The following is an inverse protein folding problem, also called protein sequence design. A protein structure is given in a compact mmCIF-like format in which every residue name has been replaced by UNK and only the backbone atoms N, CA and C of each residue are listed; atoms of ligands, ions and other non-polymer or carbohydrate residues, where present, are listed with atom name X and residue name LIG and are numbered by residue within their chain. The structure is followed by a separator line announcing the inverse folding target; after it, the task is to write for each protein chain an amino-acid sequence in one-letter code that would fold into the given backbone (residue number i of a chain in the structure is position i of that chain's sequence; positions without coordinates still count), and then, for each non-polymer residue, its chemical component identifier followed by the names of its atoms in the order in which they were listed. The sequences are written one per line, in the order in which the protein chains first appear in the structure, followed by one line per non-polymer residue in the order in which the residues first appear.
data_IF_671262291725
#
_entry.id   IF_671262291725
#
_cell.length_a   1.000
_cell.length_b   1.000
_cell.length_c   1.000
_cell.angle_alpha   90.00
_cell.angle_beta   90.00
_cell.angle_gamma   90.00
#
_symmetry.space_group_name_H-M   'P 1'
#
loop_
_entity.id
_entity.type
_entity.pdbx_description
1 polymer ?
#
# COMPACT_ATOMS: atom_id res chain seq x y z
N UNK A 1 -12.61 -5.67 12.84
CA UNK A 1 -11.25 -5.72 13.86
C UNK A 1 -10.42 -6.96 12.90
N UNK A 2 -9.26 -6.93 13.20
CA UNK A 2 -8.25 -8.24 12.94
C UNK A 2 -8.71 -9.39 13.75
N UNK A 3 -8.74 -11.02 13.08
CA UNK A 3 -9.25 -12.21 14.06
C UNK A 3 -8.40 -11.88 15.34
N UNK A 4 -6.74 -11.97 15.37
CA UNK A 4 -5.83 -11.80 16.63
C UNK A 4 -6.51 -10.91 17.65
N UNK A 5 -7.43 -9.26 17.69
CA UNK A 5 -7.31 -8.26 18.30
C UNK A 5 -8.33 -9.21 19.24
N UNK A 6 -9.44 -10.16 18.51
CA UNK A 6 -10.54 -10.49 19.83
C UNK A 6 -10.07 -11.92 20.41
N UNK A 7 -8.99 -12.56 19.85
CA UNK A 7 -8.54 -13.85 20.13
C UNK A 7 -7.47 -14.39 21.07
N UNK A 8 -6.34 -13.06 21.18
CA UNK A 8 -5.29 -13.07 22.09
C UNK A 8 -5.36 -11.63 22.76
N UNK A 9 -4.94 -11.65 23.67
CA UNK A 9 -5.11 -10.83 24.93
C UNK A 9 -3.32 -10.08 24.38
N UNK A 10 -2.82 -10.30 23.61
CA UNK A 10 -1.58 -9.91 23.41
C UNK A 10 -2.47 -8.35 22.10
N UNK A 11 -2.70 -7.12 22.29
CA UNK A 11 -3.52 -6.43 21.82
C UNK A 11 -2.29 -6.07 20.41
N UNK A 12 -3.47 -4.88 19.87
CA UNK A 12 -3.13 -4.30 18.43
C UNK A 12 -1.71 -4.19 18.19
N UNK A 13 -1.36 -5.10 17.12
CA UNK A 13 0.12 -5.01 16.29
C UNK A 13 -0.06 -4.49 15.49
N UNK A 14 0.97 -4.24 14.68
CA UNK A 14 0.90 -3.63 13.12
C UNK A 14 0.49 -4.49 11.85
N UNK A 15 0.03 -5.90 11.71
CA UNK A 15 -0.43 -6.75 11.09
C UNK A 15 -1.86 -6.46 11.17
N UNK A 16 -2.49 -6.24 12.96
CA UNK A 16 -3.44 -6.12 12.86
C UNK A 16 -4.26 -4.60 11.79
N UNK A 17 -3.44 -3.95 11.88
CA UNK A 17 -3.50 -2.87 10.68
C UNK A 17 -3.65 -3.06 9.54
N UNK A 18 -2.82 -3.73 8.80
CA UNK A 18 -2.72 -4.70 8.13
C UNK A 18 -4.25 -5.04 7.20
N UNK A 19 -4.59 -5.56 8.33
CA UNK A 19 -5.77 -6.21 8.20
C UNK A 19 -7.17 -5.37 7.64
N UNK A 20 -7.06 -4.53 8.66
CA UNK A 20 -8.24 -2.97 8.26
C UNK A 20 -7.68 -2.82 7.10
N UNK A 21 -6.33 -2.42 6.83
CA UNK A 21 -6.35 -1.56 5.66
C UNK A 21 -7.30 -2.11 4.60
N UNK A 22 -6.83 -4.05 4.57
CA UNK A 22 -7.41 -5.01 3.37
C UNK A 22 -8.93 -4.72 3.79
N UNK A 23 -9.73 -4.43 4.70
CA UNK A 23 -11.20 -4.36 4.88
C UNK A 23 -11.64 -2.94 4.30
N UNK A 24 -10.95 -1.95 4.62
CA UNK A 24 -10.95 -0.91 4.04
C UNK A 24 -10.79 -0.50 2.48
N UNK A 25 -10.13 -1.31 2.01
CA UNK A 25 -9.85 -1.43 0.17
C UNK A 25 -11.18 -2.15 -0.29
N UNK A 26 -11.69 -2.93 0.47
CA UNK A 26 -12.47 -4.04 -0.38
C UNK A 26 -13.87 -3.31 -0.07
N UNK A 27 -13.75 -2.74 1.06
CA UNK A 27 -15.37 -1.79 1.01
C UNK A 27 -15.43 -0.79 0.44
N UNK A 28 -13.86 0.53 0.11
CA UNK A 28 -13.86 1.35 -1.40
C UNK A 28 -14.42 0.39 -2.62
N UNK A 29 -14.04 -0.55 -2.77
CA UNK A 29 -14.04 -1.18 -4.37
C UNK A 29 -15.37 -1.75 -4.25
N UNK A 30 -16.29 -2.36 -3.47
CA UNK A 30 -17.30 -2.56 -3.29
C UNK A 30 -18.77 -1.92 -3.40
N UNK A 31 -18.34 -0.37 -2.33
CA UNK A 31 -19.26 0.33 -2.08
C UNK A 31 -20.16 -0.10 -0.83
N UNK A 32 -19.97 -1.50 0.12
CA UNK A 32 -20.37 -1.83 0.87
C UNK A 32 -19.54 -2.36 1.87
N UNK A 33 -20.23 -2.10 2.70
CA UNK A 33 -19.28 -2.50 4.32
C UNK A 33 -19.16 -4.10 4.44
N UNK A 34 -17.56 -4.59 4.49
CA UNK A 34 -16.97 -6.12 5.00
C UNK A 34 -18.24 -6.44 6.09
N UNK A 35 -18.38 -7.35 5.48
CA UNK A 35 -19.93 -8.72 5.81
C UNK A 35 -21.38 -8.15 6.24
N UNK A 36 -21.81 -7.58 4.85
CA UNK A 36 -23.09 -6.96 4.82
C UNK A 36 -24.20 -7.96 5.26
N UNK A 37 -24.18 -9.50 4.86
CA UNK A 37 -25.04 -10.23 4.97
C UNK A 37 -25.29 -10.44 6.84
N UNK A 38 -24.57 -9.84 7.64
CA UNK A 38 -24.40 -9.94 9.14
C UNK A 38 -24.60 -8.74 10.02
N UNK A 39 -25.91 -8.45 10.57
CA UNK A 39 -26.29 -7.27 11.12
C UNK A 39 -25.98 -7.03 12.46
N UNK A 40 -25.12 -8.05 13.06
CA UNK A 40 -24.35 -8.48 14.78
C UNK A 40 -23.34 -7.99 14.54
N UNK A 41 -22.11 -7.53 15.26
CA UNK A 41 -20.73 -7.12 15.40
C UNK A 41 -20.27 -8.41 16.02
N UNK A 42 -21.29 -9.39 16.51
CA UNK A 42 -20.83 -10.47 17.24
C UNK A 42 -20.91 -11.55 16.22
N UNK A 43 -21.76 -11.44 15.22
CA UNK A 43 -21.60 -12.58 14.14
C UNK A 43 -20.70 -12.37 13.48
N UNK A 44 -20.18 -12.02 13.24
CA UNK A 44 -19.32 -11.19 12.27
C UNK A 44 -18.11 -11.28 13.27
N UNK A 45 -17.75 -11.15 14.13
CA UNK A 45 -16.47 -11.31 15.02
C UNK A 45 -16.63 -13.04 15.26
N UNK A 46 -17.47 -13.93 15.54
CA UNK A 46 -17.57 -15.29 15.02
C UNK A 46 -16.82 -15.69 13.53
N UNK A 47 -17.72 -15.11 12.90
CA UNK A 47 -17.01 -15.68 11.40
C UNK A 47 -15.90 -15.65 10.94
N UNK A 48 -15.01 -14.33 11.47
CA UNK A 48 -14.01 -13.88 11.10
C UNK A 48 -12.82 -14.67 12.20
N UNK A 49 -13.64 -14.85 13.36
CA UNK A 49 -12.58 -15.63 14.26
C UNK A 49 -12.50 -17.17 13.93
N UNK A 50 -13.64 -17.66 13.27
CA UNK A 50 -13.21 -19.02 12.42
C UNK A 50 -12.35 -19.31 11.11
N UNK A 51 -12.38 -18.55 10.54
CA UNK A 51 -11.26 -18.36 9.47
C UNK A 51 -12.08 -17.04 7.83
N UNK A 52 -12.72 -16.57 8.13
CA UNK A 52 -13.56 -15.85 7.41
C UNK A 52 -12.74 -14.98 7.10
N UNK A 53 -13.30 -14.33 5.63
CA UNK A 53 -12.59 -12.90 5.78
C UNK A 53 -13.93 -12.05 4.74
N UNK A 54 -13.72 -11.04 4.35
CA UNK A 54 -14.31 -9.97 3.49
C UNK A 54 -14.86 -10.60 1.86
N UNK A 55 -15.91 -10.42 1.77
CA UNK A 55 -15.70 -11.07 0.02
C UNK A 55 -15.11 -9.94 -1.04
N UNK A 56 -14.14 -10.18 -1.61
CA UNK A 56 -13.60 -9.07 -2.39
C UNK A 56 -14.81 -8.68 -4.15
N UNK A 57 -14.47 -7.97 -3.79
CA UNK A 57 -15.29 -7.54 -4.93
C UNK A 57 -15.04 -7.71 -6.19
N UNK A 58 -16.24 -7.74 -7.83
CA UNK A 58 -15.20 -8.27 -8.79
C UNK A 58 -14.96 -7.00 -9.96
N UNK A 59 -15.31 -5.65 -9.15
CA UNK A 59 -14.45 -4.79 -9.80
C UNK A 59 -13.32 -4.59 -9.70
N UNK A 60 -12.57 -5.43 -8.52
CA UNK A 60 -11.12 -5.56 -8.39
C UNK A 60 -9.87 -6.22 -9.40
N UNK A 61 -9.29 -5.16 -9.63
CA UNK A 61 -8.04 -5.57 -10.48
C UNK A 61 -7.35 -7.07 -10.02
N UNK A 62 -6.94 -8.03 -10.81
CA UNK A 62 -6.28 -9.12 -10.68
C UNK A 62 -5.07 -8.60 -9.28
N UNK A 63 -4.65 -7.45 -9.21
CA UNK A 63 -3.21 -7.50 -8.55
C UNK A 63 -3.99 -6.35 -7.07
N UNK A 64 -5.50 -6.10 -7.04
CA UNK A 64 -6.01 -5.29 -6.14
C UNK A 64 -6.71 -6.40 -5.40
N UNK A 65 -7.34 -8.15 -6.50
CA UNK A 65 -7.67 -9.03 -5.40
C UNK A 65 -6.67 -9.90 -4.67
N UNK A 66 -5.01 -10.13 -5.43
CA UNK A 66 -3.80 -10.18 -4.64
C UNK A 66 -3.72 -9.40 -3.60
N UNK A 67 -3.71 -7.96 -3.41
CA UNK A 67 -3.26 -7.32 -2.41
C UNK A 67 -3.92 -7.45 -1.45
N UNK A 68 -5.54 -7.37 -1.45
CA UNK A 68 -6.40 -7.57 -0.36
C UNK A 68 -6.54 -8.89 0.20
N UNK A 69 -5.96 -10.33 -0.63
CA UNK A 69 -6.30 -11.39 -0.36
C UNK A 69 -4.66 -11.74 0.68
N UNK A 70 -3.77 -10.66 0.26
CA UNK A 70 -2.59 -11.15 1.52
C UNK A 70 -3.07 -10.33 2.84
N UNK A 71 -3.65 -8.87 2.41
CA UNK A 71 -3.93 -8.16 4.22
C UNK A 71 -4.94 -8.91 4.53
N UNK A 72 -5.74 -9.83 4.11
CA UNK A 72 -7.39 -11.23 4.73
C UNK A 72 -6.01 -11.49 5.31
N UNK A 73 -5.18 -12.21 5.19
CA UNK A 73 -4.50 -13.11 5.58
C UNK A 73 -5.39 -13.40 7.31
N UNK A 74 -5.66 -14.33 7.77
CA UNK A 74 -6.16 -14.84 8.80
C UNK A 74 -5.11 -14.94 9.90
N UNK A 75 -3.71 -15.58 9.67
CA UNK A 75 -2.86 -15.23 10.69
C UNK A 75 -1.92 -14.34 10.51
N UNK A 76 -2.05 -13.44 11.84
CA UNK A 76 -1.04 -12.14 11.74
C UNK A 76 0.35 -12.67 11.32
N UNK A 77 0.99 -13.75 11.72
CA UNK A 77 2.48 -14.07 11.35
C UNK A 77 2.69 -14.15 9.86
N UNK A 78 1.94 -14.99 9.35
CA UNK A 78 1.54 -14.72 7.27
C UNK A 78 1.39 -13.54 6.68
N UNK A 79 0.49 -12.28 7.86
CA UNK A 79 0.57 -11.14 7.05
C UNK A 79 1.44 -10.66 6.78
N UNK A 80 1.74 -10.32 5.50
CA UNK A 80 2.86 -9.24 4.80
C UNK A 80 2.81 -8.04 6.26
N UNK A 81 4.37 -7.29 5.93
CA UNK A 81 4.51 -5.84 6.53
C UNK A 81 4.02 -4.68 5.69
N UNK A 82 3.67 -3.53 6.17
CA UNK A 82 3.16 -2.72 5.56
C UNK A 82 4.47 -2.04 4.33
N UNK A 83 5.86 -2.16 4.68
CA UNK A 83 7.00 -2.19 4.03
C UNK A 83 6.84 -2.89 2.83
N UNK A 84 6.34 -4.22 2.88
CA UNK A 84 6.24 -5.45 1.84
C UNK A 84 5.08 -5.09 1.04
N UNK A 85 3.75 -4.19 1.63
CA UNK A 85 2.67 -4.01 1.10
C UNK A 85 3.07 -3.00 -0.05
N UNK A 86 4.26 -1.84 0.51
CA UNK A 86 4.09 -0.58 -0.02
C UNK A 86 5.04 -0.94 -1.45
N UNK A 87 5.52 -1.95 -2.05
CA UNK A 87 6.41 -2.09 -2.93
C UNK A 87 4.85 -3.53 -3.93
N UNK A 88 3.83 -2.95 -3.33
CA UNK A 88 2.77 -4.37 -4.06
C UNK A 88 2.46 -3.51 -5.66
N UNK A 89 2.40 -4.35 -6.59
CA UNK A 89 1.53 -3.48 -7.68
C UNK A 89 0.56 -2.36 -7.68
N UNK A 90 -0.39 -3.32 -7.08
CA UNK A 90 -1.54 -2.94 -6.72
C UNK A 90 -1.42 -1.26 -6.18
N UNK A 91 -0.36 -0.75 -5.66
CA UNK A 91 -0.24 0.69 -4.83
C UNK A 91 0.57 1.71 -6.08
N UNK A 92 0.73 1.18 -7.29
CA UNK A 92 1.49 1.72 -8.27
C UNK A 92 0.49 2.30 -9.02
N UNK A 93 0.32 3.65 -8.29
CA UNK A 93 -0.42 4.19 -8.98
C UNK A 93 -0.70 4.75 -10.40
N UNK A 94 -0.78 4.34 -11.73
CA UNK A 94 -0.35 5.07 -13.17
C UNK A 94 -1.65 5.65 -13.63
N UNK A 95 -1.57 6.65 -13.96
CA UNK A 95 -2.62 7.50 -15.03
C UNK A 95 -2.26 7.01 -16.61
N UNK A 96 -3.32 6.43 -17.24
CA UNK A 96 -3.52 6.16 -18.49
C UNK A 96 -4.16 7.41 -19.35
N UNK A 97 -3.99 8.56 -20.23
CA UNK A 97 -4.81 9.40 -20.82
C UNK A 97 -4.19 10.80 -20.67
N UNK A 98 -5.62 11.18 -21.94
CA UNK A 98 -5.00 12.54 -22.47
C UNK A 98 -5.05 13.50 -21.49
N UNK A 99 -5.86 13.42 -20.58
CA UNK A 99 -6.18 14.73 -19.60
C UNK A 99 -4.62 15.47 -19.06
N UNK A 100 -3.74 14.61 -18.86
CA UNK A 100 -2.91 14.83 -18.23
C UNK A 100 -1.90 16.09 -19.04
N UNK A 101 -2.26 15.38 -20.12
CA UNK A 101 -0.92 16.06 -21.24
C UNK A 101 -1.46 17.87 -21.21
N UNK A 102 -2.72 17.84 -21.64
CA UNK A 102 -3.28 19.05 -21.99
C UNK A 102 -3.85 19.72 -20.89
N UNK A 103 -3.61 19.48 -19.55
CA UNK A 103 -3.16 19.91 -18.45
C UNK A 103 -2.14 20.43 -17.43
N UNK A 104 -1.76 20.74 -17.79
CA UNK A 104 -0.05 21.71 -16.64
C UNK A 104 -0.61 21.55 -15.47
N UNK A 105 -1.88 22.09 -14.80
CA UNK A 105 -2.10 22.14 -13.96
C UNK A 105 -2.49 20.85 -12.93
N UNK A 106 -2.88 19.84 -13.60
CA UNK A 106 -3.43 18.99 -13.16
C UNK A 106 -2.15 18.00 -12.83
N UNK A 107 -0.99 18.45 -13.59
CA UNK A 107 -0.09 17.39 -13.23
C UNK A 107 1.13 18.02 -12.22
N UNK A 108 0.89 19.68 -12.04
CA UNK A 108 1.17 20.10 -11.31
C UNK A 108 0.73 20.04 -9.63
N UNK A 109 -0.09 19.93 -9.92
CA UNK A 109 -1.52 19.59 -8.09
C UNK A 109 -0.86 18.16 -8.15
N UNK A 110 -1.10 17.12 -9.12
CA UNK A 110 -0.91 15.40 -9.01
C UNK A 110 0.37 15.34 -7.84
N UNK A 111 1.79 16.20 -8.98
CA UNK A 111 3.31 15.84 -8.60
C UNK A 111 2.94 16.44 -6.95
N UNK A 112 2.32 17.77 -6.78
CA UNK A 112 2.90 18.42 -5.55
C UNK A 112 1.95 17.35 -4.22
N UNK A 113 0.66 17.05 -4.77
CA UNK A 113 0.15 16.16 -3.82
C UNK A 113 0.70 14.88 -4.02
N UNK A 114 1.21 13.98 -4.33
CA UNK A 114 2.08 12.93 -4.08
C UNK A 114 3.07 13.32 -3.73
N UNK A 115 4.32 14.53 -3.72
CA UNK A 115 5.13 14.97 -2.84
C UNK A 115 5.03 15.08 -1.12
N UNK A 116 4.08 15.73 -1.51
CA UNK A 116 3.02 16.03 0.15
C UNK A 116 2.84 14.86 0.84
N UNK A 117 2.02 14.15 0.24
CA UNK A 117 1.30 12.98 0.85
C UNK A 117 2.71 11.90 1.53
N UNK A 118 3.46 11.93 0.48
CA UNK A 118 4.69 11.42 0.41
C UNK A 118 5.58 11.62 1.36
N UNK A 119 5.66 12.43 2.09
CA UNK A 119 6.34 13.32 2.65
C UNK A 119 8.10 13.36 1.39
N UNK A 120 7.57 14.06 0.15
CA UNK A 120 8.78 13.54 -0.79
C UNK A 120 9.57 12.26 -1.42
N UNK A 121 9.00 10.98 -0.47
CA UNK A 121 9.39 9.81 -0.62
C UNK A 121 8.93 9.16 -2.21
N UNK A 122 7.78 10.00 -3.05
CA UNK A 122 6.97 9.93 -4.28
C UNK A 122 8.18 11.05 -4.70
N UNK A 123 8.23 10.88 -6.20
CA UNK A 123 7.97 12.01 -7.28
C UNK A 123 7.46 11.27 -8.64
N UNK A 124 6.15 12.23 -8.95
CA UNK A 124 5.44 11.93 -9.86
C UNK A 124 6.51 12.13 -11.23
N UNK A 125 6.68 11.03 -12.17
CA UNK A 125 7.50 11.06 -13.64
C UNK A 125 6.02 10.62 -14.27
N UNK A 126 6.21 11.74 -15.15
CA UNK A 126 5.63 11.85 -16.64
C UNK A 126 5.95 11.76 -18.15
N UNK A 127 5.63 10.23 -18.39
CA UNK A 127 6.46 9.96 -19.43
C UNK A 127 5.51 9.84 -20.94
N UNK A 128 6.54 10.30 -22.11
CA UNK A 128 5.81 10.42 -23.12
C UNK A 128 6.68 9.16 -24.42
N UNK A 129 5.30 8.32 -24.76
CA UNK A 129 5.91 7.85 -25.74
C UNK A 129 4.82 7.67 -26.72
N UNK A 130 5.23 8.00 -28.09
CA UNK A 130 5.00 7.55 -29.53
C UNK A 130 3.67 8.20 -29.64
N UNK A 131 3.10 9.69 -28.78
CA UNK A 131 2.03 10.68 -29.04
C UNK A 131 0.73 10.12 -27.66
N UNK A 132 1.03 8.95 -27.47
CA UNK A 132 0.12 8.59 -26.83
C UNK A 132 1.04 8.87 -25.17
N UNK A 133 0.51 9.46 -24.02
CA UNK A 133 0.83 9.60 -23.08
C UNK A 133 0.09 9.07 -22.19
N UNK A 134 1.05 7.79 -21.65
CA UNK A 134 -0.01 7.18 -20.59
C UNK A 134 1.04 6.54 -19.77
N UNK A 135 1.69 6.99 -18.91
CA UNK A 135 2.56 6.15 -17.51
C UNK A 135 2.77 7.02 -16.99
N UNK A 136 1.67 7.74 -15.46
CA UNK A 136 2.62 8.20 -14.33
C UNK A 136 2.80 6.98 -13.79
N UNK A 137 4.32 6.91 -14.00
CA UNK A 137 5.32 5.95 -12.65
C UNK A 137 5.49 6.92 -11.70
N UNK A 138 5.18 6.03 -10.30
CA UNK A 138 5.25 6.28 -9.19
C UNK A 138 6.30 5.24 -8.75
N UNK A 139 7.94 6.25 -8.61
CA UNK A 139 8.74 5.36 -8.57
C UNK A 139 9.21 5.60 -6.82
N UNK A 140 9.02 4.92 -6.46
CA UNK A 140 9.76 4.72 -4.83
C UNK A 140 11.38 4.83 -4.57
N UNK A 141 11.50 6.01 -4.75
CA UNK A 141 12.99 6.59 -5.04
C UNK A 141 13.94 5.22 -4.99
N UNK A 142 14.19 4.63 -5.83
CA UNK A 142 15.82 3.79 -5.86
C UNK A 142 16.82 4.73 -5.43
N UNK A 143 16.99 4.38 -4.18
CA UNK A 143 18.45 4.88 -3.82
C UNK A 143 19.82 4.19 -3.55
N UNK A 144 19.78 3.58 -5.44
CA UNK A 144 20.46 2.54 -5.60
C UNK A 144 21.56 3.24 -5.08
N UNK A 145 22.47 4.51 -5.02
CA UNK A 145 24.02 5.24 -4.54
C UNK A 145 24.29 5.92 -3.71
N UNK A 146 23.21 6.12 -2.63
CA UNK A 146 23.28 6.34 -1.17
C UNK A 146 23.74 5.55 0.02
N UNK A 147 24.04 3.92 -0.52
CA UNK A 147 24.14 3.10 0.48
C UNK A 147 25.88 2.89 0.30
N UNK A 148 26.69 3.64 -0.92
CA UNK A 148 27.98 3.51 -0.83
C UNK A 148 29.13 4.38 -0.75
N UNK A 149 28.36 5.89 -0.07
CA UNK A 149 29.39 6.97 0.62
C UNK A 149 29.42 7.15 1.91
N UNK A 150 27.62 6.55 2.53
CA UNK A 150 27.89 6.15 4.20
C UNK A 150 28.58 4.50 4.66
N UNK A 151 29.09 3.77 3.51
CA UNK A 151 30.48 2.98 4.12
C UNK A 151 31.75 3.50 4.25
N UNK A 152 32.28 4.23 3.11
CA UNK A 152 33.36 4.66 3.08
C UNK A 152 33.47 5.48 4.05
N UNK A 153 33.02 6.52 4.25
CA UNK A 153 33.37 7.65 5.63
C UNK A 153 33.21 6.89 6.91
N UNK A 154 33.05 5.80 7.24
CA UNK A 154 33.36 5.11 8.66
C UNK A 154 34.56 3.82 8.81
N UNK A 155 34.75 4.26 7.85
CA UNK A 155 36.63 3.70 7.74
C UNK A 155 37.46 4.47 7.70
N UNK A 156 37.67 5.98 7.22
CA UNK A 156 38.24 6.66 7.48
C UNK A 156 39.02 7.06 8.67
N UNK A 157 38.24 7.12 9.22
CA UNK A 157 38.29 8.14 11.13
C UNK A 157 38.75 7.37 11.96
N UNK A 158 39.00 6.23 11.75
CA UNK A 158 39.34 5.00 13.03
C UNK A 158 40.71 5.22 12.75
N UNK A 159 41.57 5.82 12.18
CA UNK A 159 43.16 5.45 12.12
C UNK A 159 44.19 6.94 11.86
N UNK A 160 43.72 8.10 12.29
CA UNK A 160 44.44 9.56 12.69
C UNK A 160 43.77 9.77 13.95
N UNK A 161 44.03 9.18 14.89
CA UNK A 161 44.61 9.59 16.14
C UNK A 161 45.42 8.79 16.95
N UNK A 162 46.12 9.31 17.29
CA UNK A 162 47.71 8.63 18.11
C UNK A 162 47.46 7.66 19.33
#
# INVERSE_FOLDING_TARGET
MAPEVFMKSSGHGRAADVWSLGCVVTEMASGKRPFPEYDSNYQIMFVVGMGGRPALADTLSPEGRDFCSRCLTHDPELRPRAADLAHHHFLLVVFCGNFLRVNPLSMKLLSYAMSYWSRGALKALFLEHEGYFGAVGCLLHLDINHRKENSRHSVETSQADR
#
